data_IF_277678741216
#
_entry.id   IF_277678741216
#
_cell.length_a   1.000
_cell.length_b   1.000
_cell.length_c   1.000
_cell.angle_alpha   90.00
_cell.angle_beta   90.00
_cell.angle_gamma   90.00
#
_symmetry.space_group_name_H-M   'P 1'
#
loop_
_entity.id
_entity.type
_entity.pdbx_description
1 polymer ?
#
# COMPACT_ATOMS: atom_id res chain seq x y z
N UNK A 1 43.95 -45.22 -0.37
CA UNK A 1 43.95 -44.21 -1.90
C UNK A 1 42.39 -44.51 -2.02
N UNK A 2 41.75 -45.29 -2.64
CA UNK A 2 40.42 -45.20 -2.27
C UNK A 2 39.66 -44.38 -2.07
N UNK A 3 39.51 -44.00 -0.91
CA UNK A 3 38.54 -43.19 -0.09
C UNK A 3 38.93 -41.40 -0.36
N UNK A 4 40.20 -41.20 -0.58
CA UNK A 4 40.45 -39.85 -1.05
C UNK A 4 39.89 -39.71 -2.53
N UNK A 5 40.08 -40.62 -3.55
CA UNK A 5 39.41 -40.21 -4.90
C UNK A 5 37.54 -39.66 -4.84
N UNK A 6 37.02 -40.58 -3.94
CA UNK A 6 35.16 -40.67 -3.44
C UNK A 6 35.59 -39.58 -2.99
N UNK A 7 36.15 -38.97 -2.03
CA UNK A 7 36.09 -37.46 -1.80
C UNK A 7 35.90 -36.02 -2.00
N UNK A 8 37.05 -36.32 -3.29
CA UNK A 8 37.24 -35.04 -4.45
C UNK A 8 36.07 -34.97 -5.12
N UNK A 9 35.44 -36.61 -5.16
CA UNK A 9 34.41 -36.58 -6.33
C UNK A 9 33.15 -35.91 -5.69
N UNK A 10 32.66 -35.96 -4.79
CA UNK A 10 31.93 -35.67 -3.25
C UNK A 10 32.25 -33.89 -3.52
N UNK A 11 33.07 -33.66 -3.36
CA UNK A 11 33.53 -31.73 -3.35
C UNK A 11 33.30 -31.29 -4.58
N UNK A 12 33.35 -31.93 -5.26
CA UNK A 12 33.16 -31.80 -7.18
C UNK A 12 31.53 -31.32 -7.02
N UNK A 13 30.40 -32.43 -6.93
CA UNK A 13 29.55 -32.85 -6.91
C UNK A 13 28.95 -31.18 -6.16
N UNK A 14 29.12 -31.33 -4.96
CA UNK A 14 28.51 -30.05 -3.97
C UNK A 14 29.03 -28.91 -4.40
N UNK A 15 30.00 -28.80 -4.88
CA UNK A 15 30.36 -27.42 -5.35
C UNK A 15 29.57 -26.91 -6.57
N UNK A 16 29.49 -28.11 -7.50
CA UNK A 16 28.55 -27.67 -8.52
C UNK A 16 27.30 -27.40 -8.06
N UNK A 17 26.94 -28.17 -7.46
CA UNK A 17 25.21 -28.08 -6.48
C UNK A 17 25.02 -26.06 -6.13
N UNK A 18 25.95 -25.93 -5.56
CA UNK A 18 26.44 -24.61 -4.96
C UNK A 18 26.39 -23.40 -5.97
N UNK A 19 27.16 -23.74 -6.43
CA UNK A 19 27.09 -22.70 -7.69
C UNK A 19 25.84 -22.46 -8.36
N UNK A 20 24.80 -23.79 -8.78
CA UNK A 20 23.79 -23.43 -9.41
C UNK A 20 22.80 -22.75 -8.31
N UNK A 21 22.92 -23.37 -6.95
CA UNK A 21 21.86 -22.71 -6.07
C UNK A 21 22.30 -21.67 -5.60
N UNK A 22 23.20 -20.63 -5.14
CA UNK A 22 23.28 -19.58 -5.16
C UNK A 22 23.29 -18.42 -5.55
N UNK A 23 23.06 -18.39 -6.94
CA UNK A 23 22.51 -17.30 -8.05
C UNK A 23 20.92 -17.89 -8.22
N UNK A 24 20.56 -18.89 -7.77
CA UNK A 24 19.05 -18.94 -8.15
C UNK A 24 18.64 -18.58 -6.43
N UNK A 25 18.84 -18.87 -5.73
CA UNK A 25 18.56 -18.68 -4.18
C UNK A 25 18.54 -16.41 -4.52
N UNK A 26 19.52 -15.93 -5.22
CA UNK A 26 19.52 -14.71 -5.24
C UNK A 26 18.71 -14.11 -6.29
N UNK A 27 18.07 -14.59 -7.48
CA UNK A 27 17.16 -14.08 -7.82
C UNK A 27 15.74 -14.13 -7.74
N UNK A 28 15.32 -15.54 -7.10
CA UNK A 28 14.52 -16.23 -6.22
C UNK A 28 14.16 -14.80 -5.14
N UNK A 29 15.08 -14.28 -4.32
CA UNK A 29 15.12 -13.39 -3.54
C UNK A 29 14.71 -11.97 -4.24
N UNK A 30 14.98 -11.71 -4.91
CA UNK A 30 15.02 -10.10 -5.54
C UNK A 30 13.31 -10.42 -6.21
N UNK A 31 13.05 -11.41 -6.90
CA UNK A 31 12.13 -11.75 -7.57
C UNK A 31 10.67 -11.69 -5.92
N UNK A 32 10.61 -12.38 -5.52
CA UNK A 32 9.77 -12.52 -4.53
C UNK A 32 9.47 -11.07 -3.49
N UNK A 33 10.35 -10.24 -3.28
CA UNK A 33 10.65 -8.95 -3.12
C UNK A 33 10.43 -7.49 -4.00
N UNK A 34 10.19 -7.66 -5.24
CA UNK A 34 9.53 -6.88 -6.38
C UNK A 34 8.01 -7.52 -6.57
N UNK A 35 7.47 -8.83 -5.96
CA UNK A 35 6.17 -9.44 -6.18
C UNK A 35 5.57 -8.97 -5.84
N UNK A 36 6.15 -8.88 -4.20
CA UNK A 36 4.97 -8.35 -2.73
C UNK A 36 5.44 -6.67 -3.17
N UNK A 37 6.26 -6.15 -3.03
CA UNK A 37 6.28 -4.45 -3.62
C UNK A 37 4.86 -4.28 -4.80
N UNK A 38 4.52 -5.15 -5.84
CA UNK A 38 3.50 -5.04 -6.56
C UNK A 38 2.28 -5.55 -6.14
N UNK A 39 2.36 -6.08 -4.82
CA UNK A 39 0.91 -6.76 -4.54
C UNK A 39 0.40 -5.25 -3.21
N UNK A 40 1.49 -4.87 -3.02
CA UNK A 40 1.69 -3.59 -1.95
C UNK A 40 0.74 -2.18 -2.72
N UNK A 41 1.50 -2.04 -3.66
CA UNK A 41 0.88 -1.42 -4.54
C UNK A 41 -0.63 -1.70 -4.93
N UNK A 42 -0.65 -2.48 -5.63
CA UNK A 42 -2.14 -2.73 -5.86
C UNK A 42 -3.19 -2.57 -4.80
N UNK A 43 -2.97 -3.12 -3.83
CA UNK A 43 -3.87 -2.74 -2.47
C UNK A 43 -4.32 -1.19 -2.02
N UNK A 44 -3.03 -0.52 -2.47
CA UNK A 44 -2.96 0.72 -2.10
C UNK A 44 -3.94 1.54 -3.14
N UNK A 45 -3.93 1.28 -4.75
CA UNK A 45 -4.31 1.59 -5.65
C UNK A 45 -5.88 1.14 -5.55
N UNK A 46 -6.01 0.00 -5.04
CA UNK A 46 -7.71 -0.24 -4.62
C UNK A 46 -8.29 0.63 -3.53
N UNK A 47 -7.42 1.02 -2.61
CA UNK A 47 -7.93 1.91 -1.39
C UNK A 47 -8.24 3.08 -1.83
N UNK A 48 -7.21 3.78 -2.48
CA UNK A 48 -7.39 5.15 -2.90
C UNK A 48 -8.25 5.03 -4.03
N UNK A 49 -8.59 3.94 -4.82
CA UNK A 49 -9.72 4.29 -5.84
C UNK A 49 -11.26 3.96 -5.38
N UNK A 50 -11.18 2.98 -4.35
CA UNK A 50 -12.31 3.15 -3.49
C UNK A 50 -12.81 4.48 -2.89
N UNK A 51 -11.50 5.08 -1.96
CA UNK A 51 -12.08 5.97 -1.12
C UNK A 51 -12.79 7.13 -2.39
N UNK A 52 -12.00 7.23 -3.18
CA UNK A 52 -12.54 8.58 -4.19
C UNK A 52 -13.66 8.33 -5.06
N UNK A 53 -13.95 7.10 -5.37
CA UNK A 53 -15.36 6.49 -5.71
C UNK A 53 -16.34 6.98 -4.60
N UNK A 54 -16.03 6.33 -3.38
CA UNK A 54 -17.11 6.69 -2.22
C UNK A 54 -17.51 7.79 -2.02
N UNK A 55 -16.39 8.82 -2.67
CA UNK A 55 -16.60 10.34 -2.39
C UNK A 55 -17.28 10.77 -3.33
N UNK A 56 -16.96 10.42 -4.37
CA UNK A 56 -17.57 11.11 -5.71
C UNK A 56 -19.19 10.54 -5.76
N UNK A 57 -19.51 9.38 -5.03
CA UNK A 57 -20.69 8.83 -4.89
C UNK A 57 -21.34 9.84 -3.83
N UNK A 58 -21.11 9.63 -2.94
CA UNK A 58 -21.73 10.39 -1.78
C UNK A 58 -22.10 12.22 -2.13
N UNK A 59 -20.72 12.61 -2.63
CA UNK A 59 -21.59 13.97 -3.40
C UNK A 59 -22.25 13.98 -4.17
N UNK A 60 -22.69 13.08 -5.05
CA UNK A 60 -23.84 13.07 -5.50
C UNK A 60 -25.41 12.67 -5.66
N UNK A 61 -24.92 11.69 -4.46
CA UNK A 61 -26.38 11.40 -3.52
C UNK A 61 -26.54 12.90 -3.09
N UNK A 62 -25.71 13.62 -2.24
CA UNK A 62 -26.38 15.14 -1.57
C UNK A 62 -25.50 15.36 -0.30
N UNK A 63 -26.20 16.54 0.32
CA UNK A 63 -25.64 17.06 1.24
C UNK A 63 -26.61 16.10 2.68
N UNK A 64 -25.21 15.59 3.73
CA UNK A 64 -25.67 14.89 4.87
C UNK A 64 -25.54 13.61 4.40
N UNK A 65 -25.21 12.94 3.41
CA UNK A 65 -24.73 11.50 3.11
C UNK A 65 -23.65 11.54 3.29
N UNK A 66 -23.12 9.62 3.90
CA UNK A 66 -21.84 9.84 4.53
C UNK A 66 -22.30 8.17 4.36
N UNK A 67 -21.09 7.32 3.98
CA UNK A 67 -20.68 5.75 3.86
C UNK A 67 -19.16 5.81 4.94
N UNK A 68 -19.16 4.58 5.36
CA UNK A 68 -18.05 4.11 5.97
C UNK A 68 -17.46 3.29 5.78
N UNK A 69 -16.15 3.21 4.79
CA UNK A 69 -15.83 1.85 4.49
C UNK A 69 -14.86 1.28 5.03
N UNK A 70 -14.94 -0.02 5.08
CA UNK A 70 -13.44 -1.02 5.38
C UNK A 70 -12.26 -0.79 4.71
N UNK A 71 -11.32 -0.61 5.28
CA UNK A 71 -10.28 -0.45 4.62
C UNK A 71 -8.21 -1.33 5.26
N UNK A 72 -8.19 -2.14 4.59
CA UNK A 72 -6.73 -2.25 5.41
C UNK A 72 -5.49 -1.67 4.49
N UNK A 73 -5.07 -1.17 5.28
CA UNK A 73 -3.89 -1.08 5.29
C UNK A 73 -2.60 -1.66 5.17
N UNK A 74 -1.70 -1.78 3.83
CA UNK A 74 -0.60 -2.33 4.44
C UNK A 74 0.38 -1.85 5.40
N UNK A 75 1.13 -3.01 5.91
CA UNK A 75 1.95 -2.37 7.05
C UNK A 75 3.14 -1.16 6.62
N UNK A 76 3.77 -1.01 5.55
CA UNK A 76 4.28 -0.17 4.78
C UNK A 76 4.20 1.03 4.30
N UNK A 77 2.36 1.35 4.51
CA UNK A 77 1.92 2.69 4.55
C UNK A 77 2.17 3.03 6.00
N UNK A 78 2.14 4.86 5.34
CA UNK A 78 2.88 5.82 6.34
C UNK A 78 1.72 6.67 7.14
N UNK A 79 1.50 7.22 5.75
CA UNK A 79 0.39 8.25 5.91
C UNK A 79 -0.27 8.31 4.81
N UNK A 80 -1.85 9.46 5.02
CA UNK A 80 -2.58 9.35 4.04
C UNK A 80 -2.87 10.54 4.82
N UNK A 81 -3.37 11.79 3.27
CA UNK A 81 -3.93 13.16 3.09
C UNK A 81 -4.19 13.22 2.22
N UNK A 82 -4.73 14.64 1.99
CA UNK A 82 -5.53 15.54 1.01
C UNK A 82 -4.67 16.73 0.32
N UNK A 83 -4.07 16.85 -0.54
CA UNK A 83 -3.70 17.86 -1.21
C UNK A 83 -4.46 18.79 -2.40
N UNK A 84 -4.15 20.20 -1.76
CA UNK A 84 -5.26 20.88 -3.03
C UNK A 84 -6.43 21.05 -3.27
N UNK A 85 -7.04 19.66 -1.97
CA UNK A 85 -8.63 19.64 -1.76
C UNK A 85 -9.56 18.88 -3.26
N UNK A 86 -8.18 18.39 -3.96
CA UNK A 86 -8.87 17.35 -5.23
C UNK A 86 -7.77 15.95 -4.99
N UNK A 87 -6.78 15.75 -4.62
CA UNK A 87 -6.03 14.96 -4.76
C UNK A 87 -5.83 13.94 -3.21
N UNK A 88 -5.87 12.81 -3.00
CA UNK A 88 -5.60 11.90 -2.30
C UNK A 88 -4.50 11.44 -2.51
N UNK A 89 -3.59 11.31 -1.30
CA UNK A 89 -1.87 10.95 -1.40
C UNK A 89 -1.98 9.74 -0.48
N UNK A 90 -1.77 8.99 -0.74
CA UNK A 90 -1.07 7.93 -0.47
C UNK A 90 0.58 7.30 -0.20
N UNK A 91 1.35 8.22 1.26
CA UNK A 91 2.38 7.54 1.16
C UNK A 91 2.65 6.17 1.46
N UNK A 92 3.96 5.40 1.24
CA UNK A 92 4.16 4.14 1.38
C UNK A 92 5.56 3.84 1.33
N UNK A 93 6.25 2.38 2.33
CA UNK A 93 7.86 2.53 1.93
C UNK A 93 7.96 1.18 0.87
N UNK A 94 8.85 1.52 0.27
CA UNK A 94 8.96 0.48 -0.97
C UNK A 94 10.81 0.04 -0.60
N UNK A 95 11.22 -0.98 -0.74
CA UNK A 95 12.46 -1.60 -0.66
C UNK A 95 14.06 -0.60 -1.39
N UNK A 96 12.90 0.41 -2.26
CA UNK A 96 13.99 1.57 -3.00
C UNK A 96 13.53 2.85 -2.15
N UNK A 97 12.82 3.02 -1.60
CA UNK A 97 12.47 4.38 -0.68
C UNK A 97 11.37 4.67 -0.44
N UNK A 98 10.88 5.84 0.16
CA UNK A 98 9.31 6.31 0.57
C UNK A 98 8.71 6.70 -1.14
N UNK A 99 7.51 6.38 -1.89
CA UNK A 99 7.22 6.45 -2.10
C UNK A 99 5.47 6.83 -2.32
N UNK A 100 4.69 7.66 -3.34
CA UNK A 100 3.31 8.04 -3.38
C UNK A 100 2.31 7.49 -4.03
N UNK A 101 1.13 7.20 -3.79
CA UNK A 101 0.25 7.15 -5.07
C UNK A 101 -0.61 8.01 -4.71
N UNK A 102 -1.13 8.35 -5.88
CA UNK A 102 -2.02 9.70 -6.07
C UNK A 102 -3.34 9.48 -6.68
N UNK A 103 -4.24 10.31 -6.50
CA UNK A 103 -5.52 9.96 -6.28
C UNK A 103 -6.44 11.29 -6.77
N UNK A 104 -6.82 11.26 -8.09
CA UNK A 104 -7.27 12.52 -8.57
C UNK A 104 -8.99 12.71 -8.79
N UNK A 105 -9.41 13.78 -8.21
CA UNK A 105 -10.59 13.71 -8.16
C UNK A 105 -11.29 15.35 -8.54
N UNK A 106 -12.75 15.31 -9.21
CA UNK A 106 -12.95 16.77 -9.57
C UNK A 106 -13.87 17.15 -8.57
N UNK A 107 -13.76 16.62 -7.45
CA UNK A 107 -15.00 17.30 -6.47
C UNK A 107 -14.25 17.55 -5.06
N UNK A 108 -14.45 18.92 -4.64
CA UNK A 108 -13.67 19.29 -3.32
C UNK A 108 -13.98 18.28 -2.20
N UNK A 109 -12.37 17.77 -2.09
CA UNK A 109 -12.53 16.51 -0.79
C UNK A 109 -11.30 17.47 0.22
N UNK A 110 -11.68 17.02 1.30
CA UNK A 110 -10.91 17.71 2.63
C UNK A 110 -10.46 16.22 3.70
N UNK A 111 -9.39 16.26 4.54
CA UNK A 111 -9.40 15.62 5.79
C UNK A 111 -9.88 16.08 6.57
N UNK A 112 -10.71 15.02 7.36
CA UNK A 112 -11.42 15.38 9.17
C UNK A 112 -10.18 15.72 9.85
N UNK A 113 -8.99 15.78 9.97
CA UNK A 113 -8.39 16.06 10.65
C UNK A 113 -7.16 17.15 9.82
N UNK A 114 -6.17 18.11 11.23
CA UNK A 114 -5.15 18.98 11.10
C UNK A 114 -4.37 18.30 9.73
N UNK A 115 -3.86 19.89 9.30
CA UNK A 115 -3.47 19.30 7.83
C UNK A 115 -3.62 18.86 6.84
N UNK A 116 -4.97 18.65 6.88
CA UNK A 116 -5.72 17.86 5.58
C UNK A 116 -5.53 15.86 5.44
N UNK A 117 -5.36 15.82 6.74
CA UNK A 117 -4.93 14.21 7.17
C UNK A 117 -6.38 13.63 6.91
N UNK A 118 -6.24 12.38 7.14
CA UNK A 118 -7.82 10.94 6.80
C UNK A 118 -7.57 10.82 8.42
N UNK A 119 -6.70 10.72 8.85
CA UNK A 119 -6.50 10.25 10.91
C UNK A 119 -5.84 11.06 11.74
N UNK A 120 -6.39 11.28 12.68
CA UNK A 120 -5.19 12.38 13.43
C UNK A 120 -3.91 11.37 14.07
N UNK A 121 -4.12 9.94 13.91
CA UNK A 121 -2.84 9.33 14.39
C UNK A 121 -2.91 7.95 13.12
N UNK A 122 -2.44 7.97 12.24
CA UNK A 122 -2.53 7.05 11.05
C UNK A 122 -1.71 5.64 11.39
N UNK A 123 -2.58 4.82 11.34
CA UNK A 123 -1.92 3.06 11.43
C UNK A 123 -2.03 2.04 10.48
N UNK A 124 -1.84 1.42 9.93
CA UNK A 124 -1.61 0.28 9.22
C UNK A 124 -2.53 -0.53 10.09
N UNK A 125 -3.13 -1.48 9.04
CA UNK A 125 -4.27 -2.39 9.17
C UNK A 125 -5.50 -1.93 8.81
N UNK A 126 -6.62 -2.64 9.61
CA UNK A 126 -8.07 -2.72 9.64
C UNK A 126 -8.28 -1.23 10.04
N UNK A 127 -8.95 -0.18 9.55
CA UNK A 127 -9.13 0.98 9.39
C UNK A 127 -10.96 1.68 9.44
N UNK A 128 -11.60 1.94 9.88
CA UNK A 128 -12.96 2.22 9.34
C UNK A 128 -12.99 4.11 8.73
N UNK A 129 -12.73 4.27 7.15
CA UNK A 129 -13.10 5.44 7.09
C UNK A 129 -14.33 6.21 6.69
N UNK A 130 -14.63 6.88 7.57
CA UNK A 130 -16.16 7.79 7.01
C UNK A 130 -15.86 8.82 5.73
N UNK A 131 -16.64 8.61 4.87
CA UNK A 131 -17.17 9.28 3.91
C UNK A 131 -18.16 10.48 3.79
N UNK A 132 -18.27 11.69 3.70
CA UNK A 132 -19.02 12.30 4.63
C UNK A 132 -19.44 13.25 3.30
N UNK A 133 -20.50 13.72 3.09
CA UNK A 133 -20.95 15.05 1.77
C UNK A 133 -21.61 16.34 2.86
N UNK A 134 -20.94 17.65 2.57
CA UNK A 134 -21.46 18.71 2.79
C UNK A 134 -22.32 19.78 2.33
N UNK A 135 -22.49 18.58 1.28
CA UNK A 135 -22.83 19.50 -0.44
C UNK A 135 -22.04 20.54 -1.10
N UNK A 136 -20.74 21.24 -0.97
CA UNK A 136 -19.49 21.53 -1.14
C UNK A 136 -18.60 21.04 -1.50
N UNK A 137 -18.30 20.39 -0.40
CA UNK A 137 -17.21 19.22 -0.46
C UNK A 137 -17.27 18.09 0.17
N UNK A 138 -16.64 16.81 0.45
CA UNK A 138 -16.54 15.73 0.40
C UNK A 138 -15.40 15.98 1.81
N UNK A 139 -16.00 15.34 3.09
CA UNK A 139 -14.92 15.01 4.49
C UNK A 139 -14.92 13.60 4.28
N UNK A 140 -13.08 13.23 4.24
CA UNK A 140 -12.76 12.39 4.29
C UNK A 140 -11.94 11.83 5.28
N UNK A 141 -12.52 11.02 6.68
CA UNK A 141 -11.51 10.61 7.83
C UNK A 141 -12.29 9.37 8.49
N UNK A 142 -10.63 8.99 9.11
CA UNK A 142 -11.08 7.72 10.33
C UNK A 142 -12.28 8.02 11.02
N UNK A 143 -13.33 7.37 11.42
CA UNK A 143 -14.74 6.66 12.18
C UNK A 143 -13.55 6.19 13.55
N UNK A 144 -13.91 6.70 14.56
CA UNK A 144 -13.56 6.42 15.81
C UNK A 144 -14.08 5.37 15.93
N UNK A 145 -13.98 3.74 16.64
CA UNK A 145 -14.90 3.03 17.03
C UNK A 145 -14.74 3.64 18.57
#
# INVERSE_FOLDING_TARGET
MKKGQVSVEYLFILTMALAIIIPGSVLFYNYSKDSNEQLVASQINRIGKNIISSAEQMYTIGKDSWVTIEVNFPESTRDAYIVDDSELVITYQTTRGLTEAVFFTDITIKGAYPNTNISSQFHHGHMNIKIESKGDHVLIGERAS
#
